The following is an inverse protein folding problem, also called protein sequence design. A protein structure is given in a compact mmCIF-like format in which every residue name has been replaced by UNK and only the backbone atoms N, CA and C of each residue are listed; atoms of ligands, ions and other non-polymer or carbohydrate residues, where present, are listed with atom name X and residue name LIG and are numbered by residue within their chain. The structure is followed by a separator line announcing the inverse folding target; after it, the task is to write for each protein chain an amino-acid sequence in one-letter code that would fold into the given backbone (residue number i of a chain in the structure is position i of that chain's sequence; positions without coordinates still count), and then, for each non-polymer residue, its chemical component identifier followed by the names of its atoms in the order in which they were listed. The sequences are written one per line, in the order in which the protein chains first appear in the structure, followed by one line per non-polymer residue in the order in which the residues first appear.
data_IF_007483648973
#
_entry.id   IF_007483648973
#
_cell.length_a   1.000
_cell.length_b   1.000
_cell.length_c   1.000
_cell.angle_alpha   90.00
_cell.angle_beta   90.00
_cell.angle_gamma   90.00
#
_symmetry.space_group_name_H-M   'P 1'
#
loop_
_entity.id
_entity.type
_entity.pdbx_description
1 polymer ?
#
# COMPACT_ATOMS: atom_id res chain seq x y z
N UNK A 1 17.45 12.08 -8.64
CA UNK A 1 16.85 12.81 -7.31
C UNK A 1 15.50 11.98 -7.37
N UNK A 2 15.00 11.54 -5.86
CA UNK A 2 13.57 10.62 -5.72
C UNK A 2 12.99 11.97 -5.01
N UNK A 3 11.40 11.44 -5.41
CA UNK A 3 10.52 12.45 -5.28
C UNK A 3 10.43 13.76 -5.55
N UNK A 4 10.96 15.03 -4.11
CA UNK A 4 10.64 16.47 -3.78
C UNK A 4 12.57 16.27 -3.33
N UNK A 5 12.85 15.76 -3.84
CA UNK A 5 14.37 15.69 -2.93
C UNK A 5 15.10 17.15 -3.92
N UNK A 6 14.36 18.11 -4.15
CA UNK A 6 14.89 19.38 -5.28
C UNK A 6 15.72 20.56 -4.28
N UNK A 7 17.14 20.14 -4.36
CA UNK A 7 18.03 21.30 -3.62
C UNK A 7 18.11 22.50 -4.06
N UNK A 8 18.15 23.73 -3.89
CA UNK A 8 18.33 25.34 -4.82
C UNK A 8 20.59 24.87 -4.68
N UNK A 9 21.01 24.60 -3.78
CA UNK A 9 22.33 24.61 -3.36
C UNK A 9 22.89 23.16 -4.95
N UNK A 10 22.84 21.99 -5.05
CA UNK A 10 22.56 20.75 -5.64
C UNK A 10 22.48 21.44 -6.69
N UNK A 11 21.23 21.61 -7.14
CA UNK A 11 21.10 21.71 -8.55
C UNK A 11 21.94 23.27 -9.60
N UNK A 12 21.95 24.22 -8.67
CA UNK A 12 23.08 25.10 -9.08
C UNK A 12 24.32 24.85 -9.53
N UNK A 13 25.21 23.92 -8.34
CA UNK A 13 26.14 23.32 -8.28
C UNK A 13 26.42 22.05 -9.54
N UNK A 14 25.23 21.63 -9.84
CA UNK A 14 25.62 20.78 -11.13
C UNK A 14 25.22 21.32 -12.43
N UNK A 15 24.71 22.18 -12.57
CA UNK A 15 24.11 23.26 -13.72
C UNK A 15 25.41 23.75 -14.00
N UNK A 16 26.47 24.62 -12.77
CA UNK A 16 27.98 25.06 -13.02
C UNK A 16 28.31 23.57 -13.58
N UNK A 17 28.84 22.79 -13.44
CA UNK A 17 29.77 21.43 -13.56
C UNK A 17 28.79 20.69 -15.41
N UNK A 18 27.88 21.35 -15.70
CA UNK A 18 27.29 20.83 -16.87
C UNK A 18 26.55 19.27 -16.23
N UNK A 19 26.50 19.01 -15.07
CA UNK A 19 26.24 17.51 -14.74
C UNK A 19 24.53 17.58 -14.79
N UNK A 20 23.60 16.59 -15.34
CA UNK A 20 22.09 17.05 -15.75
C UNK A 20 21.25 16.30 -14.58
N UNK A 21 20.38 17.32 -14.05
CA UNK A 21 19.69 16.52 -12.82
C UNK A 21 18.20 16.28 -12.87
N UNK A 22 18.33 14.90 -12.85
CA UNK A 22 16.76 14.42 -13.21
C UNK A 22 16.52 14.24 -12.04
N UNK A 23 14.44 13.95 -11.72
CA UNK A 23 13.84 13.70 -10.73
C UNK A 23 12.95 12.49 -11.15
N UNK A 24 12.87 11.20 -10.34
CA UNK A 24 12.16 10.05 -10.68
C UNK A 24 10.93 10.12 -9.34
N UNK A 25 10.00 9.51 -10.07
CA UNK A 25 8.76 9.15 -8.77
C UNK A 25 8.50 10.66 -8.22
N UNK A 26 8.18 11.70 -9.42
CA UNK A 26 7.88 13.28 -9.08
C UNK A 26 7.06 13.65 -7.93
N UNK A 27 7.02 13.94 -6.30
CA UNK A 27 5.54 13.69 -6.21
C UNK A 27 5.01 15.64 -5.73
N UNK A 28 4.71 16.13 -5.58
CA UNK A 28 4.40 17.58 -5.57
C UNK A 28 2.73 17.58 -4.88
N UNK A 29 2.91 17.35 -3.43
CA UNK A 29 1.87 17.76 -2.72
C UNK A 29 1.18 18.95 -3.11
N UNK A 30 0.26 19.34 -2.43
CA UNK A 30 -0.50 20.54 -2.61
C UNK A 30 -0.07 21.85 -1.55
N UNK A 31 0.09 21.48 -0.64
CA UNK A 31 0.75 21.58 0.89
C UNK A 31 2.26 22.52 0.56
N UNK A 32 3.37 21.09 -0.50
CA UNK A 32 4.52 21.83 -1.13
C UNK A 32 4.48 23.01 -2.05
N UNK A 33 3.36 22.41 -2.82
CA UNK A 33 3.50 23.63 -4.06
C UNK A 33 3.27 25.09 -3.46
N UNK A 34 2.01 24.68 -3.05
CA UNK A 34 1.57 26.29 -2.10
C UNK A 34 3.08 27.01 -1.31
N UNK A 35 3.78 26.53 -0.80
CA UNK A 35 5.07 26.71 0.23
C UNK A 35 5.80 27.26 -1.02
N UNK A 36 6.01 26.34 -1.88
CA UNK A 36 7.41 26.98 -3.10
C UNK A 36 6.46 28.25 -3.64
N UNK A 37 5.29 28.26 -4.17
CA UNK A 37 4.70 29.40 -4.68
C UNK A 37 5.20 30.68 -4.35
N UNK A 38 4.92 30.40 -2.58
CA UNK A 38 5.16 32.03 -2.02
C UNK A 38 6.75 32.39 -2.43
N UNK A 39 7.67 31.71 -2.82
CA UNK A 39 9.32 31.99 -3.46
C UNK A 39 9.64 31.64 -4.37
N UNK A 40 8.77 31.79 -5.49
CA UNK A 40 8.44 32.01 -7.05
C UNK A 40 9.83 32.03 -7.76
N UNK A 41 10.62 33.25 -7.68
CA UNK A 41 11.49 33.62 -8.28
C UNK A 41 13.03 32.43 -8.21
N UNK A 42 13.03 32.42 -6.95
CA UNK A 42 14.02 31.59 -6.41
C UNK A 42 13.84 30.12 -6.57
N UNK A 43 12.39 29.43 -6.99
CA UNK A 43 11.86 28.18 -6.93
C UNK A 43 12.03 28.03 -8.37
N UNK A 44 11.54 28.84 -9.18
CA UNK A 44 11.67 28.96 -10.78
C UNK A 44 12.72 28.47 -11.28
N UNK A 45 13.88 29.59 -10.59
CA UNK A 45 15.19 29.47 -10.98
C UNK A 45 15.83 28.10 -10.92
N UNK A 46 15.53 26.91 -9.85
CA UNK A 46 16.11 26.15 -9.07
C UNK A 46 15.50 24.95 -10.03
N UNK A 47 13.68 25.15 -10.26
CA UNK A 47 12.86 23.85 -11.04
C UNK A 47 13.46 23.90 -12.76
N UNK A 48 13.51 25.28 -12.95
CA UNK A 48 13.93 25.50 -14.46
C UNK A 48 15.61 24.81 -15.00
N UNK A 49 16.57 24.39 -13.70
CA UNK A 49 17.93 23.55 -14.66
C UNK A 49 17.29 22.40 -14.39
N UNK A 50 16.21 21.78 -13.98
CA UNK A 50 16.11 20.29 -13.87
C UNK A 50 15.82 19.57 -15.78
N UNK A 51 16.83 18.62 -16.31
CA UNK A 51 17.03 18.22 -17.10
C UNK A 51 16.15 17.37 -17.21
N UNK A 52 15.15 16.79 -17.05
CA UNK A 52 13.87 15.94 -16.52
C UNK A 52 13.25 15.99 -15.61
N UNK A 53 11.74 15.66 -15.45
CA UNK A 53 11.24 15.12 -14.43
C UNK A 53 10.21 14.58 -14.26
N UNK A 54 10.44 13.18 -14.46
CA UNK A 54 9.01 11.98 -14.57
C UNK A 54 7.96 12.28 -13.41
N UNK A 55 7.04 12.06 -13.26
CA UNK A 55 5.85 12.54 -11.92
C UNK A 55 4.68 11.17 -12.16
N UNK A 56 4.40 11.33 -11.00
CA UNK A 56 3.44 10.27 -11.24
C UNK A 56 2.11 10.05 -11.23
N UNK A 57 1.83 11.18 -11.56
CA UNK A 57 0.16 12.05 -12.34
C UNK A 57 0.02 13.18 -13.06
N UNK A 58 -0.71 13.46 -13.66
CA UNK A 58 -1.08 14.53 -14.39
C UNK A 58 -1.10 15.72 -13.39
N UNK A 59 -1.77 15.77 -12.44
CA UNK A 59 -1.77 16.92 -11.69
C UNK A 59 -0.45 16.96 -10.61
N UNK A 60 0.45 16.07 -10.73
CA UNK A 60 1.71 16.41 -10.31
C UNK A 60 3.06 16.77 -11.39
N UNK A 61 2.27 17.00 -12.77
CA UNK A 61 3.16 17.35 -13.75
C UNK A 61 2.34 18.98 -13.50
N UNK A 62 1.77 19.25 -13.77
CA UNK A 62 0.98 20.73 -13.51
C UNK A 62 1.48 21.52 -12.16
N UNK A 63 1.93 20.99 -10.97
CA UNK A 63 2.33 21.72 -10.03
C UNK A 63 3.91 21.64 -10.47
N UNK A 64 4.54 20.77 -11.21
CA UNK A 64 5.89 21.09 -11.39
C UNK A 64 6.02 21.88 -12.90
N UNK A 65 5.32 22.33 -13.72
CA UNK A 65 5.06 23.16 -14.83
C UNK A 65 4.86 24.09 -13.80
N UNK A 66 4.05 24.72 -13.10
CA UNK A 66 3.43 26.05 -11.81
C UNK A 66 5.13 26.60 -11.63
N UNK A 67 5.71 25.25 -10.97
CA UNK A 67 7.28 25.79 -10.09
C UNK A 67 8.25 26.16 -11.52
N UNK A 68 8.07 26.42 -12.72
CA UNK A 68 9.24 26.61 -13.31
C UNK A 68 10.02 25.63 -14.04
N UNK A 69 9.38 24.22 -14.18
CA UNK A 69 10.13 23.26 -15.06
C UNK A 69 9.46 22.88 -16.86
N UNK A 70 10.26 23.21 -17.10
CA UNK A 70 10.28 23.23 -18.69
C UNK A 70 8.91 22.34 -19.38
N UNK A 71 7.97 22.68 -19.83
CA UNK A 71 7.01 21.36 -20.62
C UNK A 71 7.33 19.66 -21.19
N UNK A 72 8.09 20.36 -21.89
CA UNK A 72 9.50 19.48 -22.79
C UNK A 72 9.99 18.81 -21.85
N UNK A 73 10.41 19.51 -20.66
CA UNK A 73 11.37 17.96 -19.40
C UNK A 73 10.62 17.43 -18.25
N UNK A 74 9.09 17.31 -18.49
CA UNK A 74 7.84 16.55 -18.00
C UNK A 74 7.28 15.58 -18.36
N UNK A 75 7.48 13.93 -17.94
CA UNK A 75 7.20 13.22 -18.37
C UNK A 75 5.59 12.29 -17.10
N UNK A 76 4.53 11.99 -17.31
CA UNK A 76 3.84 11.41 -16.46
C UNK A 76 4.45 10.24 -16.74
N UNK A 77 5.13 9.18 -16.09
CA UNK A 77 5.68 8.21 -16.12
C UNK A 77 4.89 6.76 -15.20
N UNK A 78 4.44 7.17 -14.10
CA UNK A 78 3.65 6.68 -13.20
C UNK A 78 4.24 6.79 -11.99
N UNK A 79 3.70 5.45 -10.97
CA UNK A 79 4.17 5.69 -9.31
C UNK A 79 4.76 4.03 -9.39
N UNK A 80 5.82 4.61 -9.59
CA UNK A 80 6.72 3.27 -8.69
C UNK A 80 6.08 2.53 -7.56
N UNK A 81 5.61 2.59 -7.12
CA UNK A 81 4.47 2.08 -5.67
C UNK A 81 3.63 0.56 -6.24
N UNK A 82 3.20 0.61 -7.49
CA UNK A 82 2.58 -0.47 -8.09
C UNK A 82 3.53 -1.37 -8.68
N UNK A 83 4.92 -1.20 -8.87
CA UNK A 83 5.85 -2.58 -9.15
C UNK A 83 6.49 -3.34 -8.22
N UNK A 84 6.26 -2.40 -6.62
CA UNK A 84 6.38 -3.64 -5.49
C UNK A 84 5.55 -4.32 -5.18
N UNK A 85 4.18 -4.45 -5.92
CA UNK A 85 3.54 -5.75 -5.76
C UNK A 85 3.58 -6.66 -7.06
N UNK A 86 3.92 -8.17 -6.38
CA UNK A 86 3.84 -9.39 -7.50
C UNK A 86 2.70 -9.69 -7.68
N UNK A 87 2.00 -10.01 -8.56
CA UNK A 87 1.05 -10.98 -8.77
C UNK A 87 1.70 -12.53 -9.22
N UNK A 88 1.13 -13.34 -7.58
CA UNK A 88 1.92 -14.72 -7.54
C UNK A 88 0.61 -15.71 -7.29
N UNK A 89 0.70 -16.52 -7.46
CA UNK A 89 -0.22 -17.79 -6.97
C UNK A 89 0.16 -18.47 -5.63
N UNK A 90 1.39 -17.79 -4.76
CA UNK A 90 1.67 -18.80 -3.84
C UNK A 90 2.90 -17.65 -3.24
N UNK A 91 2.96 -17.59 -2.10
CA UNK A 91 4.27 -17.23 -1.46
C UNK A 91 5.06 -18.41 -0.89
N UNK A 92 6.12 -18.61 -0.94
CA UNK A 92 7.40 -19.29 0.07
C UNK A 92 6.53 -18.88 1.38
N UNK A 93 6.43 -20.48 2.23
CA UNK A 93 6.46 -20.09 3.31
C UNK A 93 4.75 -20.38 3.86
N UNK A 94 3.83 -19.95 2.85
CA UNK A 94 2.78 -19.71 3.58
C UNK A 94 2.30 -20.95 4.28
N UNK A 95 2.03 -22.29 4.03
CA UNK A 95 1.95 -23.50 4.24
C UNK A 95 2.46 -23.65 5.27
N UNK A 96 3.60 -23.41 5.41
CA UNK A 96 4.20 -23.57 6.67
C UNK A 96 3.56 -22.54 7.78
N UNK A 97 3.51 -21.56 7.35
CA UNK A 97 2.86 -20.43 8.53
C UNK A 97 1.86 -20.76 9.23
N UNK A 98 0.95 -21.67 7.67
CA UNK A 98 -0.38 -21.84 8.09
C UNK A 98 -0.15 -23.14 9.39
N UNK A 99 0.42 -24.27 9.12
CA UNK A 99 0.77 -24.99 9.88
C UNK A 99 1.50 -24.76 11.23
N UNK A 100 2.25 -23.95 11.52
CA UNK A 100 3.00 -23.21 12.47
C UNK A 100 2.08 -22.86 13.45
N UNK A 101 0.95 -22.10 13.26
CA UNK A 101 -0.54 -21.58 13.64
C UNK A 101 -0.84 -22.14 14.03
N UNK A 102 -1.12 -23.33 13.12
CA UNK A 102 -2.90 -24.47 13.41
C UNK A 102 -3.95 -23.90 12.45
N UNK A 103 -3.70 -23.18 11.47
CA UNK A 103 -4.65 -22.59 10.34
C UNK A 103 -5.65 -23.59 10.16
N UNK A 104 -6.78 -23.38 9.69
CA UNK A 104 -7.49 -24.70 8.80
C UNK A 104 -7.67 -24.16 7.25
N UNK A 105 -6.88 -24.97 6.79
CA UNK A 105 -6.84 -24.58 4.98
C UNK A 105 -8.76 -25.02 4.84
N UNK A 106 -10.05 -25.94 5.56
CA UNK A 106 -11.40 -25.96 5.36
C UNK A 106 -11.97 -24.45 5.86
N UNK A 107 -11.75 -23.92 6.59
CA UNK A 107 -12.48 -22.76 7.06
C UNK A 107 -11.97 -21.19 6.77
N UNK A 108 -13.03 -20.68 6.33
CA UNK A 108 -12.55 -19.00 6.02
C UNK A 108 -11.52 -18.26 6.77
N UNK A 109 -10.56 -17.75 6.52
CA UNK A 109 -9.48 -16.98 6.79
C UNK A 109 -9.45 -15.23 6.42
N UNK A 110 -9.88 -14.63 7.50
CA UNK A 110 -9.90 -13.40 7.48
C UNK A 110 -8.52 -12.65 7.97
N UNK A 111 -7.25 -12.22 7.09
CA UNK A 111 -6.29 -11.88 7.70
C UNK A 111 -6.10 -10.14 7.47
N UNK A 112 -6.12 -9.46 8.60
CA UNK A 112 -6.21 -8.11 9.15
C UNK A 112 -4.46 -7.65 9.55
N UNK A 113 -3.83 -7.56 8.05
CA UNK A 113 -2.32 -6.89 7.74
C UNK A 113 -2.39 -5.42 8.17
N UNK A 114 -1.18 -5.26 8.89
CA UNK A 114 -0.56 -3.56 9.65
C UNK A 114 -2.03 -3.27 10.06
N UNK A 115 -2.09 -3.91 11.07
CA UNK A 115 -3.11 -2.94 11.99
C UNK A 115 -2.40 -2.38 13.40
N UNK A 116 -3.18 -1.51 13.66
CA UNK A 116 -3.20 -0.80 14.63
C UNK A 116 -4.11 -0.84 15.81
N UNK A 117 -3.82 -0.07 17.29
CA UNK A 117 -4.75 -0.28 18.68
C UNK A 117 -6.32 0.18 18.02
N UNK A 118 -6.66 -0.13 18.32
CA UNK A 118 -8.63 0.28 18.28
C UNK A 118 -8.80 -0.69 17.05
N UNK A 119 -7.60 -1.34 16.41
CA UNK A 119 -8.69 -1.81 14.96
C UNK A 119 -8.61 -3.38 15.46
N UNK A 120 -7.90 -4.02 16.03
CA UNK A 120 -8.12 -5.23 16.68
C UNK A 120 -9.59 -5.42 17.53
N UNK A 121 -10.28 -4.90 18.19
CA UNK A 121 -11.81 -4.90 18.75
C UNK A 121 -12.36 -4.93 17.76
N UNK A 122 -12.40 -3.95 16.93
CA UNK A 122 -13.37 -3.72 15.60
C UNK A 122 -13.13 -5.00 14.52
N UNK A 123 -12.11 -5.62 14.19
CA UNK A 123 -12.28 -7.14 14.02
C UNK A 123 -12.46 -8.06 14.32
N UNK A 124 -12.66 -7.86 15.52
CA UNK A 124 -12.82 -8.90 16.47
C UNK A 124 -14.01 -9.42 16.25
N UNK A 125 -15.19 -8.46 16.54
CA UNK A 125 -16.12 -7.65 16.26
C UNK A 125 -16.80 -8.35 15.20
N UNK A 126 -16.18 -7.93 14.18
CA UNK A 126 -16.64 -8.18 12.93
C UNK A 126 -17.00 -9.19 12.20
N UNK A 127 -15.81 -10.18 12.42
CA UNK A 127 -15.64 -11.69 12.23
C UNK A 127 -16.78 -12.17 12.29
N UNK A 128 -17.23 -12.73 11.20
CA UNK A 128 -18.51 -14.23 11.92
C UNK A 128 -17.79 -15.57 12.53
N UNK A 129 -18.88 -15.86 13.60
CA UNK A 129 -18.97 -16.73 14.14
C UNK A 129 -18.42 -18.17 12.88
N UNK A 130 -17.41 -18.77 13.20
CA UNK A 130 -17.17 -19.77 12.31
C UNK A 130 -16.50 -19.69 11.46
N UNK A 131 -15.49 -18.65 11.57
CA UNK A 131 -14.15 -18.17 10.51
C UNK A 131 -13.41 -18.00 11.50
N UNK A 132 -11.99 -17.37 10.84
CA UNK A 132 -10.69 -17.80 11.68
C UNK A 132 -9.94 -16.02 11.31
N UNK A 133 -9.49 -15.46 12.06
CA UNK A 133 -8.84 -14.11 12.11
C UNK A 133 -7.74 -14.24 12.47
N UNK A 134 -6.82 -13.61 11.85
CA UNK A 134 -5.37 -13.81 11.91
C UNK A 134 -5.05 -12.39 12.04
N UNK A 135 -4.63 -11.53 13.07
CA UNK A 135 -3.67 -9.94 13.04
C UNK A 135 -2.63 -9.95 12.97
N UNK A 136 -2.00 -9.75 12.26
CA UNK A 136 -0.62 -8.67 12.02
C UNK A 136 -0.75 -7.35 12.39
N UNK A 137 -0.22 -6.56 13.59
CA UNK A 137 -0.13 -5.47 13.85
C UNK A 137 1.07 -4.90 13.03
N UNK A 138 1.13 -3.56 12.99
CA UNK A 138 2.45 -2.92 11.77
C UNK A 138 3.56 -2.34 13.24
N UNK A 139 3.75 -2.97 14.07
CA UNK A 139 4.50 -2.62 15.04
C UNK A 139 5.06 -3.29 15.98
N UNK A 140 6.15 -3.36 16.60
CA UNK A 140 6.27 -4.50 17.75
C UNK A 140 5.70 -4.04 19.04
N UNK A 141 5.52 -2.68 19.32
CA UNK A 141 4.93 -2.01 19.99
C UNK A 141 3.65 -2.43 20.77
N UNK A 142 2.97 -2.98 19.68
CA UNK A 142 1.42 -2.84 19.66
C UNK A 142 1.04 -5.14 19.68
N UNK A 143 1.82 -5.48 19.63
CA UNK A 143 2.14 -7.14 19.66
C UNK A 143 1.02 -7.47 20.64
N UNK A 144 1.92 -6.95 22.17
CA UNK A 144 1.40 -7.32 23.53
C UNK A 144 -0.35 -6.94 23.99
N UNK A 145 -0.66 -5.63 23.16
CA UNK A 145 -2.22 -5.13 23.52
C UNK A 145 -2.74 -5.73 22.40
N UNK A 146 -1.98 -6.20 20.73
CA UNK A 146 -3.12 -6.75 20.14
C UNK A 146 -3.34 -8.34 20.91
N UNK A 147 -2.61 -9.38 21.55
CA UNK A 147 -2.47 -10.11 22.30
C UNK A 147 -3.64 -10.39 23.21
N UNK A 148 -3.64 -9.31 24.21
CA UNK A 148 -4.23 -9.32 25.01
C UNK A 148 -6.09 -8.64 24.74
N UNK A 149 -6.26 -8.38 23.33
CA UNK A 149 -8.01 -8.09 22.68
C UNK A 149 -7.64 -9.71 22.43
N UNK A 150 -7.14 -10.28 21.58
CA UNK A 150 -7.09 -11.28 20.59
C UNK A 150 -6.89 -12.76 21.86
N UNK A 151 -7.45 -12.73 22.95
CA UNK A 151 -7.64 -13.50 23.83
C UNK A 151 -7.37 -14.81 23.87
N UNK A 152 -6.38 -15.69 24.02
CA UNK A 152 -6.06 -16.84 23.63
C UNK A 152 -5.77 -17.58 22.14
N UNK A 153 -5.52 -16.54 21.89
CA UNK A 153 -4.64 -16.82 20.16
C UNK A 153 -3.31 -17.49 20.25
N UNK A 154 -3.37 -18.40 19.01
CA UNK A 154 -2.08 -18.38 18.90
C UNK A 154 -0.63 -17.33 18.45
N UNK A 155 0.36 -17.38 18.88
CA UNK A 155 0.71 -16.49 18.72
C UNK A 155 2.41 -17.01 18.00
N UNK A 156 2.26 -16.19 16.78
CA UNK A 156 3.46 -17.13 15.73
C UNK A 156 5.07 -16.71 16.50
N UNK A 157 5.18 -16.20 17.23
CA UNK A 157 6.19 -16.01 18.16
C UNK A 157 6.90 -16.84 18.97
N UNK A 158 5.70 -17.41 19.87
CA UNK A 158 5.86 -18.43 20.98
C UNK A 158 5.79 -19.83 20.43
N UNK A 159 5.45 -20.26 19.26
CA UNK A 159 4.67 -21.41 18.66
C UNK A 159 3.42 -22.27 19.66
N UNK A 160 3.73 -21.34 20.83
CA UNK A 160 2.22 -22.09 21.14
C UNK A 160 0.98 -21.89 21.12
N UNK A 161 0.24 -22.89 21.19
CA UNK A 161 -1.43 -22.76 20.24
C UNK A 161 -1.93 -22.29 21.91
N UNK A 162 -2.74 -21.14 21.36
CA UNK A 162 -3.75 -20.55 22.20
C UNK A 162 -4.69 -21.39 22.22
N UNK A 163 -5.60 -20.84 23.74
CA UNK A 163 -7.19 -21.42 23.63
C UNK A 163 -7.91 -21.09 23.05
N UNK A 164 -7.85 -20.59 21.76
CA UNK A 164 -9.32 -20.35 20.87
C UNK A 164 -8.39 -20.70 19.64
N UNK A 165 -9.20 -21.64 18.58
CA UNK A 165 -8.57 -22.11 18.04
C UNK A 165 -8.97 -21.42 16.45
N UNK A 166 -9.67 -20.56 16.40
CA UNK A 166 -9.57 -19.32 15.37
C UNK A 166 -9.41 -17.93 15.04
N UNK A 167 -8.54 -17.63 17.02
CA UNK A 167 -7.90 -16.44 16.38
C UNK A 167 -6.01 -16.61 16.68
N UNK A 168 -5.57 -15.87 15.66
CA UNK A 168 -4.04 -16.14 15.38
C UNK A 168 -3.47 -14.02 15.25
N UNK A 169 -2.24 -14.32 15.66
CA UNK A 169 -1.20 -13.46 15.92
C UNK A 169 -0.24 -13.74 15.10
N UNK A 170 -0.21 -12.46 14.16
CA UNK A 170 1.68 -12.38 13.84
C UNK A 170 2.30 -11.77 14.32
N UNK A 171 2.65 -11.94 15.27
CA UNK A 171 3.69 -10.94 15.71
C UNK A 171 5.43 -10.96 15.57
N UNK A 172 5.54 -11.03 14.44
CA UNK A 172 6.76 -11.27 13.93
C UNK A 172 6.84 -10.28 12.41
N UNK A 173 7.80 -9.87 12.07
CA UNK A 173 8.08 -9.10 11.17
C UNK A 173 8.60 -9.88 9.55
N UNK A 174 8.39 -9.48 8.27
CA UNK A 174 8.77 -10.46 7.25
C UNK A 174 7.60 -11.16 7.05
N UNK A 175 6.81 -11.59 7.59
CA UNK A 175 5.72 -13.08 7.28
C UNK A 175 4.27 -12.11 6.97
N UNK A 176 4.32 -11.34 6.63
CA UNK A 176 2.83 -10.62 6.10
C UNK A 176 2.34 -11.11 4.79
N UNK A 177 3.37 -11.34 3.99
CA UNK A 177 3.23 -12.01 2.62
C UNK A 177 2.25 -13.26 2.92
N UNK A 178 3.25 -14.19 3.71
CA UNK A 178 2.92 -15.42 3.88
C UNK A 178 1.37 -15.41 4.34
N UNK A 179 1.00 -14.42 4.81
CA UNK A 179 -0.46 -14.70 5.81
C UNK A 179 -1.28 -14.09 4.84
N UNK A 180 -1.13 -12.85 3.99
CA UNK A 180 -2.02 -12.56 2.85
C UNK A 180 -2.19 -13.42 1.85
N UNK A 181 -1.23 -14.48 1.73
CA UNK A 181 -1.24 -15.69 0.46
C UNK A 181 -3.02 -16.58 1.40
N UNK A 182 -2.72 -16.84 2.23
CA UNK A 182 -3.59 -17.83 3.19
C UNK A 182 -5.45 -17.15 2.92
N UNK A 183 -5.38 -15.82 2.58
CA UNK A 183 -6.58 -15.02 3.17
C UNK A 183 -7.47 -14.98 2.28
N UNK A 184 -8.65 -15.78 2.51
CA UNK A 184 -9.95 -15.56 1.56
C UNK A 184 -10.22 -13.80 2.18
N UNK A 185 -10.07 -13.66 2.60
CA UNK A 185 -10.17 -11.78 2.57
C UNK A 185 -9.16 -11.23 3.50
N UNK A 186 -8.68 -9.72 2.83
CA UNK A 186 -7.88 -9.43 3.59
C UNK A 186 -8.36 -8.49 3.83
N UNK A 187 -8.00 -7.35 5.24
CA UNK A 187 -8.28 -6.02 5.73
C UNK A 187 -7.02 -5.40 6.25
N UNK A 188 -6.65 -4.27 5.25
CA UNK A 188 -5.52 -3.64 5.62
C UNK A 188 -5.85 -2.43 6.50
N UNK A 189 -5.03 -2.49 7.89
CA UNK A 189 -5.47 -1.84 8.45
C UNK A 189 -4.70 -0.25 8.49
N UNK A 190 -4.92 0.38 10.03
CA UNK A 190 -4.74 1.84 9.86
C UNK A 190 -5.73 2.32 8.94
N UNK A 191 -6.31 2.39 8.60
CA UNK A 191 -7.55 2.97 7.98
C UNK A 191 -8.98 3.24 8.71
N UNK A 192 -9.00 2.50 10.01
CA UNK A 192 -10.26 3.04 10.90
C UNK A 192 -9.55 3.74 11.51
N UNK A 193 -8.73 4.04 11.80
CA UNK A 193 -7.76 5.01 12.95
C UNK A 193 -7.81 6.08 12.92
N UNK A 194 -7.63 6.63 11.91
CA UNK A 194 -6.95 8.20 11.50
C UNK A 194 -5.54 8.18 11.32
N UNK A 195 -4.60 6.53 10.87
CA UNK A 195 -3.62 6.27 10.55
C UNK A 195 -2.77 6.87 9.60
N UNK A 196 -3.60 7.19 8.61
CA UNK A 196 -3.63 7.32 7.16
C UNK A 196 -3.62 6.31 6.43
N UNK A 197 -3.86 4.61 6.44
CA UNK A 197 -3.54 4.02 5.72
C UNK A 197 -2.29 2.36 5.59
N UNK A 198 -2.03 2.01 4.83
CA UNK A 198 -1.47 1.22 4.85
C UNK A 198 -1.51 0.43 2.99
N UNK A 199 -0.27 -0.13 2.90
CA UNK A 199 -0.22 -0.48 1.46
C UNK A 199 -0.81 -1.79 0.71
N UNK A 200 -2.14 -0.97 0.13
CA UNK A 200 -3.17 -2.39 -0.44
C UNK A 200 -2.80 -3.20 -1.43
N UNK A 201 -1.90 -2.72 -2.13
CA UNK A 201 -1.43 -4.08 -3.05
C UNK A 201 -0.68 -4.96 -2.96
N UNK A 202 -0.17 -5.08 -2.04
CA UNK A 202 0.36 -6.64 -1.71
C UNK A 202 -0.63 -8.00 -1.98
N UNK A 203 -1.57 -7.79 -0.68
CA UNK A 203 -3.02 -8.72 -0.31
C UNK A 203 -3.60 -8.79 -2.17
N UNK A 204 -3.96 -8.08 -2.31
CA UNK A 204 -4.62 -7.53 -3.84
C UNK A 204 -4.12 -8.44 -5.28
N UNK A 205 -2.58 -8.16 -5.05
CA UNK A 205 -1.53 -8.98 -5.68
C UNK A 205 -1.48 -10.57 -5.58
N UNK A 206 -1.91 -10.62 -4.55
CA UNK A 206 -1.81 -12.60 -4.09
C UNK A 206 -3.23 -12.74 -4.02
N UNK A 207 -4.12 -12.10 -4.53
CA UNK A 207 -5.35 -12.33 -5.18
C UNK A 207 -6.84 -12.80 -3.82
N UNK A 208 -5.90 -12.14 -2.55
CA UNK A 208 -6.96 -11.50 -1.62
C UNK A 208 -8.17 -10.80 -2.20
N UNK A 209 -9.71 -10.93 -1.46
CA UNK A 209 -10.36 -10.07 -1.47
C UNK A 209 -9.92 -9.15 -0.44
N UNK A 210 -9.88 -7.61 -1.07
CA UNK A 210 -9.32 -6.97 0.29
C UNK A 210 -10.31 -5.69 0.56
N UNK A 211 -10.66 -5.29 1.73
CA UNK A 211 -10.66 -4.29 2.26
C UNK A 211 -10.12 -3.56 2.99
N UNK A 212 -10.55 -1.89 3.10
CA UNK A 212 -9.92 -0.90 3.62
C UNK A 212 -10.90 0.15 4.27
N UNK A 213 -10.42 0.69 5.30
CA UNK A 213 -11.63 1.80 6.07
C UNK A 213 -11.07 3.13 5.32
N UNK A 214 -11.79 3.98 5.75
CA UNK A 214 -11.90 5.47 4.87
C UNK A 214 -11.05 5.97 4.82
N UNK A 215 -9.82 5.80 6.18
CA UNK A 215 -8.47 6.50 6.50
C UNK A 215 -7.34 5.71 5.33
N UNK A 216 -7.49 6.15 4.12
CA UNK A 216 -6.36 6.08 3.19
C UNK A 216 -5.55 7.09 3.10
N UNK A 217 -5.06 8.09 3.44
CA UNK A 217 -4.94 9.41 2.85
C UNK A 217 -3.39 9.07 1.93
N UNK A 218 -2.33 7.82 2.41
CA UNK A 218 -0.97 8.07 2.14
C UNK A 218 -1.30 7.37 0.68
N UNK A 219 -2.30 6.43 0.67
CA UNK A 219 -2.41 5.51 -0.32
C UNK A 219 -3.40 6.28 -1.64
N UNK A 220 -4.60 7.46 -1.29
CA UNK A 220 -5.35 7.80 -1.91
C UNK A 220 -5.04 7.28 -3.74
N UNK A 221 -3.87 7.90 -4.14
CA UNK A 221 -3.42 7.79 -5.70
C UNK A 221 -4.08 5.75 -6.00
N UNK A 222 -3.39 5.33 -4.79
CA UNK A 222 -3.58 3.16 -5.35
C UNK A 222 -4.99 2.98 -5.65
N UNK A 223 -5.62 3.95 -3.82
CA UNK A 223 -6.92 3.43 -3.27
C UNK A 223 -8.17 3.76 -4.57
N UNK A 224 -7.86 4.66 -5.22
CA UNK A 224 -9.01 5.43 -6.32
C UNK A 224 -8.99 4.77 -7.41
N UNK A 225 -7.95 4.36 -8.35
CA UNK A 225 -8.34 3.23 -9.19
C UNK A 225 -8.42 1.71 -9.05
N UNK A 226 -8.38 1.39 -7.77
CA UNK A 226 -8.80 0.16 -7.53
C UNK A 226 -9.95 -0.26 -7.05
N UNK A 227 -10.71 1.06 -6.37
CA UNK A 227 -11.73 0.82 -6.01
C UNK A 227 -13.08 1.25 -7.18
N UNK A 228 -12.56 2.40 -8.33
CA UNK A 228 -12.78 2.21 -9.51
C UNK A 228 -12.84 1.26 -10.72
N UNK A 229 -12.07 0.43 -9.71
CA UNK A 229 -12.04 -1.00 -11.26
C UNK A 229 -12.63 -2.31 -10.17
N UNK A 230 -13.16 -2.05 -9.36
CA UNK A 230 -14.03 -2.87 -8.51
C UNK A 230 -13.21 -4.29 -8.05
N UNK A 231 -11.94 -3.35 -7.65
CA UNK A 231 -10.53 -4.33 -6.64
C UNK A 231 -10.01 -4.15 -5.45
N UNK A 232 -11.04 -3.08 -4.68
CA UNK A 232 -11.27 -2.41 -3.38
C UNK A 232 -12.18 -2.42 -2.94
N UNK A 233 -12.54 -2.70 -2.14
CA UNK A 233 -14.13 -2.42 -1.23
C UNK A 233 -13.08 -0.88 -0.09
N UNK A 234 -13.97 -0.25 0.08
CA UNK A 234 -13.96 0.67 0.90
C UNK A 234 -14.78 1.04 1.82
N UNK A 235 -15.29 0.83 3.54
CA UNK A 235 -16.00 0.50 4.15
C UNK A 235 -15.99 1.24 5.41
N UNK A 236 -16.73 1.89 5.75
CA UNK A 236 -17.17 2.37 6.89
C UNK A 236 -16.93 1.15 8.65
N UNK A 237 -16.34 1.75 9.75
CA UNK A 237 -16.24 0.64 10.74
C UNK A 237 -17.54 -0.34 10.79
N UNK A 238 -18.71 0.79 10.57
CA UNK A 238 -20.20 -0.33 10.97
C UNK A 238 -20.85 -1.06 9.97
N UNK A 239 -20.07 -0.96 8.65
CA UNK A 239 -20.46 -2.04 7.52
C UNK A 239 -19.60 -2.97 7.65
N UNK A 240 -18.13 -3.09 8.27
CA UNK A 240 -17.66 -3.97 8.20
C UNK A 240 -17.35 -5.68 8.58
N UNK A 241 -18.64 -5.60 9.70
CA UNK A 241 -19.08 -7.63 9.54
C UNK A 241 -19.95 -7.58 8.30
N UNK A 242 -20.87 -6.76 7.80
CA UNK A 242 -22.01 -7.05 6.90
C UNK A 242 -20.74 -7.47 6.05
N UNK A 243 -19.86 -6.79 5.72
CA UNK A 243 -19.11 -6.92 4.18
C UNK A 243 -18.22 -8.14 4.05
N UNK A 244 -17.63 -8.24 5.33
CA UNK A 244 -16.69 -9.23 5.88
C UNK A 244 -18.23 -11.07 5.77
N UNK A 245 -19.40 -11.11 6.32
CA UNK A 245 -19.95 -12.11 6.21
C UNK A 245 -20.24 -12.40 4.54
N UNK A 246 -20.60 -11.18 3.84
CA UNK A 246 -21.29 -11.49 2.50
C UNK A 246 -19.96 -11.82 1.54
N UNK A 247 -18.97 -11.48 2.41
CA UNK A 247 -17.75 -11.82 0.94
C UNK A 247 -16.98 -13.29 1.39
N UNK A 248 -17.19 -13.23 2.62
CA UNK A 248 -17.03 -14.97 3.49
C UNK A 248 -18.02 -16.13 2.90
N UNK A 249 -19.23 -15.85 2.73
CA UNK A 249 -19.89 -16.27 2.08
C UNK A 249 -20.24 -16.50 0.25
N UNK A 250 -19.66 -15.59 -0.29
CA UNK A 250 -19.59 -15.41 -1.42
C UNK A 250 -18.64 -15.50 -2.33
N UNK A 251 -17.69 -16.51 -2.56
CA UNK A 251 -17.01 -17.02 -3.08
C UNK A 251 -16.38 -16.22 -5.10
N UNK A 252 -17.98 -16.29 -5.70
CA UNK A 252 -17.96 -15.81 -6.84
C UNK A 252 -17.22 -13.97 -6.69
N UNK A 253 -18.18 -13.60 -5.37
CA UNK A 253 -17.90 -11.92 -5.25
C UNK A 253 -16.06 -11.52 -4.61
N UNK A 254 -15.24 -12.64 -3.72
CA UNK A 254 -14.47 -12.91 -3.62
C UNK A 254 -13.30 -12.70 -4.97
N UNK A 255 -13.35 -13.79 -5.75
CA UNK A 255 -13.25 -13.95 -6.81
C UNK A 255 -12.94 -12.43 -7.99
N UNK A 256 -14.31 -12.20 -8.10
CA UNK A 256 -14.27 -10.78 -8.85
C UNK A 256 -13.69 -10.00 -8.01
N UNK A 257 -13.71 -9.35 -6.98
CA UNK A 257 -12.48 -8.40 -6.54
C UNK A 257 -11.46 -8.97 -6.63
N UNK A 258 -10.52 -9.99 -6.83
CA UNK A 258 -9.23 -9.84 -6.43
C UNK A 258 -8.96 -10.20 -8.21
N UNK A 259 -9.55 -10.98 -9.02
CA UNK A 259 -8.89 -10.52 -10.72
C UNK A 259 -9.48 -8.99 -11.08
N UNK A 260 -10.17 -8.36 -10.38
CA UNK A 260 -10.54 -6.83 -11.00
C UNK A 260 -9.42 -5.96 -10.19
N UNK A 261 -8.82 -6.45 -8.67
CA UNK A 261 -7.66 -5.36 -8.48
C UNK A 261 -6.25 -5.93 -9.10
N UNK A 262 -5.94 -7.57 -9.36
CA UNK A 262 -4.60 -7.61 -10.17
C UNK A 262 -4.90 -6.78 -11.60
N UNK A 263 -5.56 -6.92 -12.14
CA UNK A 263 -5.95 -6.35 -13.49
C UNK A 263 -5.56 -4.76 -13.54
N UNK A 264 -6.04 -3.87 -12.36
CA UNK A 264 -6.05 -2.75 -12.12
C UNK A 264 -3.93 -2.59 -11.90
N UNK A 265 -3.52 -3.66 -10.86
CA UNK A 265 -2.25 -3.31 -10.71
C UNK A 265 -1.72 -3.46 -11.99
N UNK A 266 -1.64 -4.41 -12.57
CA UNK A 266 -1.13 -5.09 -14.18
C UNK A 266 -1.19 -4.01 -14.89
N UNK A 267 -2.15 -3.15 -15.07
CA UNK A 267 -2.07 -1.70 -15.80
C UNK A 267 -1.58 -0.43 -15.58
N UNK A 268 -1.23 -0.29 -14.20
CA UNK A 268 -0.29 0.68 -13.69
C UNK A 268 0.98 -0.06 -13.36
N UNK A 269 1.56 -0.88 -13.51
CA UNK A 269 3.15 -1.59 -13.34
C UNK A 269 3.78 -1.19 -14.87
N UNK A 270 5.08 -0.88 -14.61
CA UNK A 270 6.10 -0.76 -15.42
C UNK A 270 6.84 0.50 -15.56
N UNK A 271 6.56 1.76 -14.53
CA UNK A 271 7.02 2.66 -14.04
C UNK A 271 8.31 3.10 -13.80
N UNK A 272 8.82 1.62 -12.50
CA UNK A 272 10.28 2.00 -12.26
C UNK A 272 11.22 1.44 -13.59
N UNK A 273 10.80 0.46 -14.62
CA UNK A 273 11.10 0.25 -15.62
C UNK A 273 11.55 0.99 -16.62
N UNK A 274 10.49 1.75 -17.11
CA UNK A 274 10.35 3.17 -17.74
C UNK A 274 11.47 4.40 -17.46
N UNK A 275 11.26 4.49 -16.09
CA UNK A 275 12.40 5.26 -14.81
C UNK A 275 13.69 5.23 -15.50
N UNK A 276 13.73 3.62 -15.29
CA UNK A 276 15.35 3.14 -15.58
C UNK A 276 15.53 3.53 -17.10
N UNK A 277 15.11 3.05 -18.22
CA UNK A 277 15.41 2.99 -19.40
C UNK A 277 15.46 4.83 -19.82
N UNK A 278 14.44 5.76 -19.00
CA UNK A 278 14.53 7.05 -19.65
C UNK A 278 15.85 7.87 -19.06
N UNK A 279 16.59 7.07 -17.86
CA UNK A 279 17.70 7.51 -16.97
C UNK A 279 18.79 6.68 -17.86
N UNK A 280 18.90 5.86 -18.70
CA UNK A 280 20.39 5.03 -19.45
C UNK A 280 19.91 5.43 -20.89
N UNK A 281 18.92 6.21 -21.33
CA UNK A 281 19.08 6.69 -22.54
C UNK A 281 19.89 8.29 -22.35
N UNK A 282 21.32 7.68 -23.75
CA UNK A 282 22.47 8.67 -23.76
C UNK A 282 22.65 10.36 -24.34
N UNK A 283 21.02 10.10 -24.77
CA UNK A 283 20.15 11.39 -24.73
C UNK A 283 19.79 12.60 -24.49
N UNK A 284 20.13 12.47 -23.05
CA UNK A 284 19.98 14.08 -22.47
C UNK A 284 20.98 14.56 -21.08
#
# INVERSE_FOLDING_TARGET
LVELEVWPNLTRLCARRGIPVMVINGRLTSRSHRRYAMVRPLVRTMFSRLAWVGVQDEEYADRFRDLGVLPDRIEVVGNMKWDNARCSEGVDGSERLASDLGIDPHRPLVVAGSTAPGEHELLLEAVPPGCQLLCAPRKPEWFEGAAAVLDGCTRRSTGHRGGNPDLFLLDTIGELAQAYDLADVAVVGRSFVGLHGSDVTQPIALGAATVVGPDFGDFRRMVGPLVRGGGLLVVQPSELAGVLSDLLENEGRRRDLARNGRAVILAHQGATSAYASRLLDDRT
#
